data_IF_938730918043
#
_entry.id   IF_938730918043
#
_cell.length_a   1.000
_cell.length_b   1.000
_cell.length_c   1.000
_cell.angle_alpha   90.00
_cell.angle_beta   90.00
_cell.angle_gamma   90.00
#
_symmetry.space_group_name_H-M   'P 1'
#
loop_
_entity.id
_entity.type
_entity.pdbx_description
1 polymer ?
#
# COMPACT_ATOMS: atom_id res chain seq x y z
N UNK A 1 21.57 -12.36 -29.46
CA UNK A 1 20.89 -12.34 -28.32
C UNK A 1 19.81 -11.22 -28.39
N UNK A 2 18.43 -11.01 -28.95
CA UNK A 2 17.73 -9.95 -29.46
C UNK A 2 17.39 -8.98 -28.07
N UNK A 3 17.27 -7.73 -28.18
CA UNK A 3 16.99 -7.16 -26.80
C UNK A 3 15.23 -7.27 -26.61
N UNK A 4 15.62 -7.99 -25.20
CA UNK A 4 14.68 -7.47 -24.65
C UNK A 4 14.38 -6.04 -24.71
N UNK A 5 12.94 -5.92 -25.39
CA UNK A 5 12.79 -4.52 -25.21
C UNK A 5 12.06 -4.21 -23.30
N UNK A 6 12.82 -3.52 -23.02
CA UNK A 6 12.39 -2.87 -21.22
C UNK A 6 11.00 -3.16 -21.66
N UNK A 7 9.61 -3.48 -21.72
CA UNK A 7 8.30 -2.89 -21.18
C UNK A 7 8.51 -1.43 -20.80
N UNK A 8 7.87 -0.55 -21.37
CA UNK A 8 7.95 0.86 -20.79
C UNK A 8 7.60 1.26 -19.57
N UNK A 9 8.92 1.48 -18.89
CA UNK A 9 8.49 2.23 -17.59
C UNK A 9 7.89 2.91 -17.12
N UNK A 10 6.40 3.04 -16.91
CA UNK A 10 5.34 4.03 -16.62
C UNK A 10 5.13 3.96 -15.18
N UNK A 11 6.02 4.03 -14.20
CA UNK A 11 5.67 3.92 -13.11
C UNK A 11 6.21 5.91 -13.00
N UNK A 12 6.63 6.21 -13.33
CA UNK A 12 7.12 8.02 -12.93
C UNK A 12 6.05 8.91 -13.31
N UNK A 13 5.34 8.35 -14.03
CA UNK A 13 3.86 9.17 -14.50
C UNK A 13 2.83 8.92 -13.36
N UNK A 14 3.02 7.55 -12.58
CA UNK A 14 2.27 8.20 -11.39
C UNK A 14 2.57 8.57 -10.16
N UNK A 15 4.07 9.27 -10.40
CA UNK A 15 4.11 9.76 -8.68
C UNK A 15 3.69 10.47 -7.94
N UNK A 16 2.75 11.26 -8.01
CA UNK A 16 2.14 12.26 -7.57
C UNK A 16 0.67 11.38 -7.66
N UNK A 17 0.47 10.44 -7.68
CA UNK A 17 -1.30 9.77 -8.22
C UNK A 17 -1.14 8.91 -7.03
N UNK A 18 -2.65 9.56 -5.88
CA UNK A 18 -3.05 8.72 -5.13
C UNK A 18 -3.78 7.21 -5.50
N UNK A 19 -4.18 6.77 -4.61
CA UNK A 19 -4.82 5.33 -4.95
C UNK A 19 -5.74 5.63 -5.05
N UNK A 20 -6.79 6.41 -4.77
CA UNK A 20 -7.76 7.25 -4.84
C UNK A 20 -8.46 7.26 -5.81
N UNK A 21 -6.87 8.41 -6.78
CA UNK A 21 -7.09 8.97 -7.61
C UNK A 21 -6.67 7.94 -9.10
N UNK A 22 -6.34 7.16 -8.61
CA UNK A 22 -5.69 5.74 -9.72
C UNK A 22 -7.06 5.39 -9.95
N UNK A 23 -7.82 4.30 -8.73
CA UNK A 23 -9.04 4.20 -9.17
C UNK A 23 -10.31 4.84 -9.75
N UNK A 24 -10.06 6.30 -9.66
CA UNK A 24 -11.10 7.42 -10.85
C UNK A 24 -10.24 7.52 -11.98
N UNK A 25 -9.45 7.00 -12.91
CA UNK A 25 -8.75 7.25 -13.70
C UNK A 25 -9.48 6.56 -14.79
N UNK A 26 -9.78 7.54 -15.87
CA UNK A 26 -10.63 7.29 -17.09
C UNK A 26 -9.33 7.22 -18.11
N UNK A 27 -10.16 6.30 -19.32
CA UNK A 27 -8.63 6.34 -20.73
C UNK A 27 -7.72 7.63 -20.70
N UNK A 28 -8.58 9.06 -20.84
CA UNK A 28 -8.09 10.29 -21.49
C UNK A 28 -7.25 10.91 -20.39
N UNK A 29 -7.41 10.51 -18.87
CA UNK A 29 -6.62 11.12 -17.68
C UNK A 29 -5.60 9.96 -18.04
N UNK A 30 -4.70 8.57 -18.34
CA UNK A 30 -3.82 8.44 -18.83
C UNK A 30 -3.00 9.08 -20.16
N UNK A 31 -4.02 9.56 -21.06
CA UNK A 31 -3.13 10.30 -21.99
C UNK A 31 -2.67 11.53 -21.72
N UNK A 32 -3.49 11.96 -20.94
CA UNK A 32 -2.41 13.24 -19.83
C UNK A 32 -1.85 13.25 -19.04
N UNK A 33 -1.52 11.84 -18.96
CA UNK A 33 -0.10 11.62 -18.00
C UNK A 33 1.24 11.54 -18.64
N UNK A 34 0.39 11.11 -19.94
CA UNK A 34 1.67 11.43 -21.09
C UNK A 34 2.13 10.26 -21.43
N UNK A 35 0.69 8.78 -20.92
CA UNK A 35 0.49 7.87 -21.49
C UNK A 35 0.06 7.65 -22.67
N UNK A 36 0.59 7.32 -23.99
CA UNK A 36 0.26 7.58 -25.54
C UNK A 36 0.14 6.11 -26.23
N UNK A 37 0.87 5.20 -26.02
CA UNK A 37 0.62 4.01 -26.52
C UNK A 37 -0.42 3.17 -26.35
N UNK A 38 -1.51 3.03 -27.07
CA UNK A 38 -3.22 2.49 -26.86
C UNK A 38 -2.51 1.45 -26.29
N UNK A 39 -1.39 -0.18 -26.46
CA UNK A 39 -1.81 -1.00 -25.96
C UNK A 39 -1.63 -1.13 -24.43
N UNK A 40 -0.49 0.07 -23.89
CA UNK A 40 -0.70 0.18 -22.66
C UNK A 40 -1.42 1.01 -22.09
N UNK A 41 -2.23 2.07 -22.57
CA UNK A 41 -3.66 2.85 -22.01
C UNK A 41 -4.03 1.27 -21.80
N UNK A 42 -4.41 0.30 -22.53
CA UNK A 42 -5.35 -0.71 -22.57
C UNK A 42 -5.33 -1.40 -21.59
N UNK A 43 -4.21 -1.98 -21.38
CA UNK A 43 -3.40 -2.80 -20.19
C UNK A 43 -3.26 -2.39 -18.65
N UNK A 44 -3.24 -0.89 -18.78
CA UNK A 44 -3.91 -0.34 -17.37
C UNK A 44 -5.11 -0.05 -16.88
N UNK A 45 -6.23 0.41 -17.84
CA UNK A 45 -7.52 0.44 -17.55
C UNK A 45 -8.16 -1.00 -17.49
N UNK A 46 -7.20 -2.00 -17.88
CA UNK A 46 -8.22 -3.40 -17.59
C UNK A 46 -7.50 -3.68 -15.92
N UNK A 47 -5.90 -3.63 -15.56
CA UNK A 47 -5.80 -3.36 -14.30
C UNK A 47 -6.55 -2.81 -13.92
N UNK A 48 -6.92 -1.60 -13.34
CA UNK A 48 -7.61 -0.51 -13.05
C UNK A 48 -9.28 -1.09 -12.69
N UNK A 49 -9.31 -1.19 -13.27
CA UNK A 49 -10.90 -2.10 -13.48
C UNK A 49 -11.00 -2.98 -12.81
N UNK A 50 -9.99 -3.97 -13.18
CA UNK A 50 -9.95 -5.36 -12.19
C UNK A 50 -9.69 -5.01 -10.75
N UNK A 51 -9.08 -3.71 -10.16
CA UNK A 51 -8.83 -3.30 -9.25
C UNK A 51 -9.91 -2.90 -8.36
N UNK A 52 -10.94 -2.05 -9.23
CA UNK A 52 -12.58 -1.26 -9.14
C UNK A 52 -12.97 -2.48 -8.56
N UNK A 53 -13.46 -3.90 -9.53
CA UNK A 53 -14.18 -4.75 -9.23
C UNK A 53 -13.64 -5.91 -7.68
N UNK A 54 -12.76 -5.55 -7.80
CA UNK A 54 -11.72 -6.67 -6.89
C UNK A 54 -12.30 -5.35 -5.34
N UNK A 55 -12.57 -4.32 -5.29
CA UNK A 55 -12.77 -2.99 -4.52
C UNK A 55 -14.19 -3.28 -4.27
N UNK A 56 -14.90 -3.04 -5.42
CA UNK A 56 -16.59 -3.41 -5.12
C UNK A 56 -16.82 -4.94 -4.60
N UNK A 57 -16.57 -5.85 -5.13
CA UNK A 57 -16.91 -6.86 -4.71
C UNK A 57 -16.12 -8.03 -3.55
N UNK A 58 -15.42 -7.35 -2.88
CA UNK A 58 -14.31 -7.80 -1.74
C UNK A 58 -14.68 -6.59 -0.52
N UNK A 59 -15.10 -6.68 0.68
CA UNK A 59 -15.33 -5.10 1.97
C UNK A 59 -13.57 -5.35 2.42
N UNK A 60 -12.58 -6.22 1.52
CA UNK A 60 -11.30 -6.64 2.11
C UNK A 60 -10.34 -6.06 1.11
N UNK A 61 -10.77 -5.63 -0.07
CA UNK A 61 -9.41 -4.69 -0.88
C UNK A 61 -9.00 -3.37 0.59
N UNK A 62 -8.27 -3.70 1.40
CA UNK A 62 -7.53 -2.63 2.06
C UNK A 62 -6.76 -1.54 1.12
N UNK A 63 -6.53 -0.75 0.90
CA UNK A 63 -6.47 1.03 0.12
C UNK A 63 -5.26 0.96 1.46
N UNK A 64 -4.10 0.01 1.49
CA UNK A 64 -3.43 0.97 2.77
C UNK A 64 -2.30 2.11 1.88
N UNK A 65 -3.16 2.98 2.31
CA UNK A 65 -2.19 4.46 1.39
C UNK A 65 -1.86 4.83 2.83
N UNK A 66 -0.21 4.17 2.57
CA UNK A 66 0.67 4.55 3.57
C UNK A 66 1.24 6.04 3.76
N UNK A 67 0.80 7.16 4.05
CA UNK A 67 1.54 8.15 4.32
C UNK A 67 2.91 7.78 4.91
N UNK A 68 3.96 8.01 5.20
CA UNK A 68 5.54 7.91 5.14
C UNK A 68 5.56 7.80 6.58
N UNK A 69 4.16 9.09 6.74
CA UNK A 69 3.83 9.97 8.80
C UNK A 69 3.69 8.76 9.19
N UNK A 70 2.72 7.87 8.44
CA UNK A 70 2.04 6.92 9.84
C UNK A 70 3.00 5.49 10.15
N UNK A 71 4.01 5.39 9.25
CA UNK A 71 5.14 4.78 10.09
C UNK A 71 5.76 5.27 10.69
N UNK A 72 6.43 6.84 10.37
CA UNK A 72 6.84 7.31 11.39
C UNK A 72 6.28 7.24 12.96
N UNK A 73 5.10 8.06 12.95
CA UNK A 73 4.52 7.59 14.09
C UNK A 73 4.57 6.34 14.89
N UNK A 74 4.45 5.07 14.25
CA UNK A 74 4.64 3.53 14.51
C UNK A 74 6.17 3.48 15.21
N UNK A 75 6.87 3.60 14.74
CA UNK A 75 8.18 3.35 14.77
C UNK A 75 9.00 4.47 16.25
N UNK A 76 8.51 5.82 15.76
CA UNK A 76 8.13 6.71 16.79
C UNK A 76 7.68 6.38 18.32
N UNK A 77 6.66 5.65 18.34
CA UNK A 77 6.25 5.04 19.58
C UNK A 77 6.91 4.07 20.27
N UNK A 78 7.27 2.99 19.26
CA UNK A 78 7.98 1.70 19.58
C UNK A 78 9.00 2.13 20.34
N UNK A 79 9.95 3.63 19.82
CA UNK A 79 11.26 3.87 20.48
C UNK A 79 11.17 4.34 21.69
N UNK A 80 9.69 5.52 21.87
CA UNK A 80 9.06 6.02 23.35
C UNK A 80 9.39 4.70 23.98
N UNK A 81 8.78 3.56 23.71
CA UNK A 81 8.13 2.58 24.05
C UNK A 81 9.51 2.11 24.71
N UNK A 82 10.35 1.55 24.39
CA UNK A 82 11.98 1.41 24.24
C UNK A 82 12.69 1.84 25.00
N UNK A 83 12.82 3.42 24.96
CA UNK A 83 13.34 4.39 26.05
C UNK A 83 12.69 4.41 27.49
N UNK A 84 11.12 4.56 27.93
CA UNK A 84 10.29 4.47 28.86
C UNK A 84 10.77 2.77 29.51
N UNK A 85 10.75 1.80 29.00
CA UNK A 85 10.98 0.23 29.49
C UNK A 85 12.70 0.78 29.98
N UNK A 86 13.39 1.69 29.46
CA UNK A 86 14.59 1.42 30.23
C UNK A 86 14.76 2.40 31.26
N UNK A 87 13.99 3.14 31.58
CA UNK A 87 13.96 4.08 32.84
C UNK A 87 13.82 3.28 33.94
N UNK A 88 13.45 1.84 34.27
CA UNK A 88 13.05 1.18 34.98
C UNK A 88 11.69 1.43 36.04
N UNK A 89 11.26 2.49 35.87
CA UNK A 89 10.27 2.81 36.56
C UNK A 89 8.46 3.01 35.71
N UNK A 90 8.06 2.83 34.89
CA UNK A 90 7.11 2.15 34.06
C UNK A 90 6.97 0.88 33.58
N UNK A 91 5.68 -0.01 34.13
CA UNK A 91 5.59 -1.21 33.49
C UNK A 91 5.68 -1.75 32.64
N UNK A 92 6.38 -2.33 32.00
CA UNK A 92 6.65 -2.93 29.94
C UNK A 92 5.12 -3.01 29.95
N UNK A 93 5.01 -2.18 28.73
CA UNK A 93 3.72 -1.93 28.20
C UNK A 93 3.74 -3.10 27.60
N UNK A 94 2.02 -3.64 27.48
CA UNK A 94 2.13 -5.18 27.00
C UNK A 94 1.92 -4.25 25.35
N UNK A 95 2.13 -5.66 24.77
CA UNK A 95 2.43 -5.66 23.22
C UNK A 95 0.69 -4.64 22.50
N UNK A 96 1.00 -4.30 21.50
CA UNK A 96 -0.30 -3.22 20.81
C UNK A 96 -1.54 -4.07 21.27
N UNK A 97 -2.29 -3.81 21.75
CA UNK A 97 -4.06 -4.81 21.71
C UNK A 97 -4.40 -4.19 20.11
N UNK A 98 -4.88 -4.99 19.38
CA UNK A 98 -5.66 -4.60 17.78
C UNK A 98 -7.06 -5.25 18.07
N UNK A 99 -7.80 -4.12 18.20
CA UNK A 99 -9.44 -3.84 18.77
C UNK A 99 -9.61 -5.54 17.75
N UNK A 100 -10.64 -6.07 18.51
CA UNK A 100 -11.07 -7.37 17.55
C UNK A 100 -11.81 -7.36 16.49
N UNK A 101 -12.55 -6.02 16.12
CA UNK A 101 -12.99 -5.71 14.77
C UNK A 101 -12.09 -5.21 13.72
N UNK A 102 -10.81 -4.87 14.31
CA UNK A 102 -9.33 -4.57 13.41
C UNK A 102 -8.58 -5.90 13.09
N UNK A 103 -8.73 -6.98 14.02
CA UNK A 103 -7.72 -8.10 13.95
C UNK A 103 -8.00 -8.44 12.23
N UNK A 104 -8.57 -9.03 11.22
CA UNK A 104 -8.90 -9.26 10.31
C UNK A 104 -7.71 -8.35 9.37
N UNK A 105 -8.07 -6.90 9.89
CA UNK A 105 -7.17 -5.98 8.59
C UNK A 105 -6.02 -5.86 9.04
N UNK A 106 -5.80 -5.87 10.07
CA UNK A 106 -4.27 -6.16 10.98
C UNK A 106 -3.44 -7.44 10.33
N UNK A 107 -3.66 -8.56 10.15
CA UNK A 107 -3.49 -9.67 9.58
C UNK A 107 -3.36 -9.33 7.97
N UNK A 108 -4.32 -9.53 7.33
CA UNK A 108 -4.03 -8.87 5.99
C UNK A 108 -2.82 -7.83 5.40
N UNK A 109 -2.67 -6.93 6.72
CA UNK A 109 -1.73 -5.57 6.33
C UNK A 109 0.12 -6.56 6.90
N UNK A 110 -0.12 -7.44 7.76
CA UNK A 110 1.31 -8.09 8.33
C UNK A 110 1.46 -9.12 7.10
N UNK A 111 0.67 -10.51 6.74
CA UNK A 111 0.98 -10.65 5.82
C UNK A 111 1.13 -10.47 4.30
N UNK A 112 0.55 -9.25 4.33
CA UNK A 112 1.17 -8.37 2.61
C UNK A 112 2.50 -7.86 2.57
N UNK A 113 2.87 -7.28 4.03
CA UNK A 113 4.53 -6.53 4.12
C UNK A 113 5.37 -7.42 4.54
N UNK A 114 4.48 -8.41 5.30
CA UNK A 114 6.02 -9.78 5.71
C UNK A 114 5.30 -11.22 5.33
N UNK A 115 5.99 -11.38 4.13
CA UNK A 115 5.27 -12.42 3.65
C UNK A 115 6.46 -13.42 4.20
N UNK A 116 5.96 -14.61 4.80
CA UNK A 116 6.62 -15.53 5.35
C UNK A 116 6.76 -15.46 7.35
N UNK A 117 7.90 -16.16 7.78
CA UNK A 117 7.63 -16.70 9.06
C UNK A 117 8.28 -15.22 9.58
N UNK A 118 8.76 -14.06 9.55
CA UNK A 118 8.52 -12.67 10.35
C UNK A 118 7.28 -12.22 10.50
N UNK A 119 6.14 -12.49 10.31
CA UNK A 119 4.75 -12.50 10.68
C UNK A 119 4.18 -12.41 12.50
N UNK A 120 4.91 -13.79 12.64
CA UNK A 120 5.13 -13.92 14.24
C UNK A 120 5.25 -13.77 15.50
#
# INVERSE_FOLDING_TARGET
IPNLRTADDVSSEFADVTGAELLAMEREDLMYLGITRPGTIALLMKAIQKLRDDNDAEKSTIFVEHSAYCFGKIIDQLRMMKAISQLGSVPKAGPPKVLEAEQMRYKRIVEFYFPGDLAS
#
